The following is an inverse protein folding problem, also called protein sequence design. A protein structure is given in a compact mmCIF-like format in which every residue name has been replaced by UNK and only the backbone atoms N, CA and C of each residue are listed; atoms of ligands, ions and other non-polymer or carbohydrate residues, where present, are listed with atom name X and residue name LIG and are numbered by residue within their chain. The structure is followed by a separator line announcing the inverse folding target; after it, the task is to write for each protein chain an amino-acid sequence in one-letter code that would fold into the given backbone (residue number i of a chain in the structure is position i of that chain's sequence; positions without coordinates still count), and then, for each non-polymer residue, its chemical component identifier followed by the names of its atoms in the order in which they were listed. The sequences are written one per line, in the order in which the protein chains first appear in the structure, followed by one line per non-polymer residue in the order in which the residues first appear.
data_IF_822917134331
#
_entry.id   IF_822917134331
#
_cell.length_a   1.000
_cell.length_b   1.000
_cell.length_c   1.000
_cell.angle_alpha   90.00
_cell.angle_beta   90.00
_cell.angle_gamma   90.00
#
_symmetry.space_group_name_H-M   'P 1'
#
loop_
_entity.id
_entity.type
_entity.pdbx_description
1 polymer ?
#
# COMPACT_ATOMS: atom_id res chain seq x y z
N UNK A 1 8.53 -9.83 -1.68
CA UNK A 1 7.92 -11.27 -0.99
C UNK A 1 7.46 -10.86 0.42
N UNK A 2 6.67 -11.15 1.53
CA UNK A 2 6.58 -10.61 2.84
C UNK A 2 7.09 -12.18 3.44
N UNK A 3 7.69 -12.04 4.58
CA UNK A 3 8.00 -12.97 5.77
C UNK A 3 6.22 -14.18 5.94
N UNK A 4 6.81 -15.60 5.53
CA UNK A 4 5.27 -16.21 5.43
C UNK A 4 4.33 -15.98 6.81
N UNK A 5 5.35 -15.49 8.44
CA UNK A 5 4.37 -15.49 9.20
C UNK A 5 3.52 -14.12 9.05
N UNK A 6 3.78 -13.27 8.26
CA UNK A 6 2.86 -12.14 7.68
C UNK A 6 1.74 -12.60 6.60
N UNK A 7 2.25 -13.37 5.43
CA UNK A 7 0.46 -14.05 5.08
C UNK A 7 -0.12 -14.79 5.48
N UNK A 8 0.61 -15.95 6.71
CA UNK A 8 -0.65 -16.72 7.64
C UNK A 8 -1.32 -15.81 8.54
N UNK A 9 -0.69 -14.90 9.09
CA UNK A 9 -1.09 -13.90 10.26
C UNK A 9 -2.23 -12.89 9.96
N UNK A 10 -2.17 -12.55 8.54
CA UNK A 10 -2.97 -11.72 7.66
C UNK A 10 -2.83 -9.73 8.36
N UNK A 11 -1.64 -9.96 9.21
CA UNK A 11 -1.37 -8.82 10.41
C UNK A 11 -1.27 -7.02 9.65
N UNK A 12 -1.83 -7.78 8.09
CA UNK A 12 -2.01 -5.82 7.70
C UNK A 12 -0.21 -5.42 7.19
N UNK A 13 0.57 -6.59 7.09
CA UNK A 13 1.86 -5.87 7.52
C UNK A 13 2.29 -5.26 5.51
N UNK A 14 2.99 -3.97 5.69
CA UNK A 14 2.96 -3.42 4.18
C UNK A 14 4.86 -2.68 4.45
N UNK A 15 5.06 -2.92 3.57
CA UNK A 15 7.03 -2.69 3.85
C UNK A 15 7.34 -1.13 3.66
N UNK A 16 8.07 -0.77 4.40
CA UNK A 16 8.82 0.53 4.40
C UNK A 16 9.39 0.74 3.18
N UNK A 17 9.91 -0.26 2.04
CA UNK A 17 10.35 -0.45 0.83
C UNK A 17 9.09 0.08 -0.45
N UNK A 18 8.12 -0.44 0.06
CA UNK A 18 7.23 -0.48 -0.56
C UNK A 18 6.59 1.01 -0.52
N UNK A 19 6.31 1.41 0.23
CA UNK A 19 6.01 3.02 0.59
C UNK A 19 6.70 3.89 0.19
N UNK A 20 8.54 3.69 0.13
CA UNK A 20 9.16 4.24 -0.47
C UNK A 20 9.14 4.40 -1.99
N UNK A 21 8.76 3.07 -2.78
CA UNK A 21 8.59 2.79 -4.30
C UNK A 21 7.55 3.94 -4.57
N UNK A 22 6.30 3.51 -3.69
CA UNK A 22 5.28 4.19 -3.78
C UNK A 22 5.13 5.67 -4.26
N UNK A 23 6.20 6.63 -3.10
CA UNK A 23 6.16 7.69 -3.49
C UNK A 23 7.21 8.08 -4.27
N UNK A 24 8.09 7.60 -4.87
CA UNK A 24 8.89 7.83 -6.03
C UNK A 24 8.09 7.28 -6.99
N UNK A 25 6.59 7.57 -7.34
CA UNK A 25 5.50 7.09 -8.35
C UNK A 25 6.10 5.95 -9.15
N UNK A 26 6.84 4.33 -8.19
CA UNK A 26 7.07 3.16 -8.56
C UNK A 26 5.47 2.32 -8.08
N UNK A 27 4.83 1.81 -9.28
CA UNK A 27 4.28 0.89 -8.69
C UNK A 27 4.48 -0.32 -7.99
N UNK A 28 3.59 -0.89 -7.03
CA UNK A 28 4.24 -1.99 -6.06
C UNK A 28 3.32 -3.30 -6.28
N UNK A 29 3.76 -4.15 -6.18
CA UNK A 29 3.12 -5.81 -6.56
C UNK A 29 3.24 -6.57 -5.49
N UNK A 30 2.75 -6.89 -3.93
CA UNK A 30 3.05 -6.84 -3.27
C UNK A 30 2.21 -8.47 -2.48
N UNK A 31 2.80 -9.54 -2.03
CA UNK A 31 1.75 -10.64 -1.56
C UNK A 31 1.11 -10.28 -0.76
N UNK A 32 -0.37 -10.84 -0.60
CA UNK A 32 -1.16 -10.75 0.23
C UNK A 32 -0.76 -10.89 1.56
N UNK A 33 -1.20 -9.69 2.53
CA UNK A 33 -1.04 -9.86 4.06
C UNK A 33 -2.04 -9.14 4.59
N UNK A 34 -2.98 -8.97 4.39
CA UNK A 34 -4.38 -8.01 4.61
C UNK A 34 -3.93 -7.11 4.76
N UNK A 35 -3.24 -6.55 3.93
CA UNK A 35 -2.99 -4.86 4.03
C UNK A 35 -4.30 -4.31 3.13
N UNK A 36 -4.91 -5.34 2.25
CA UNK A 36 -6.04 -4.35 0.88
C UNK A 36 -7.30 -4.29 1.62
N UNK A 37 -7.13 -4.51 3.18
CA UNK A 37 -8.44 -3.44 4.42
C UNK A 37 -8.36 -2.35 4.58
N UNK A 38 -7.05 -1.93 4.31
CA UNK A 38 -6.80 -0.33 4.45
C UNK A 38 -5.99 -0.23 3.72
N UNK A 39 -5.19 -0.22 2.94
CA UNK A 39 -4.70 0.33 1.31
C UNK A 39 -5.24 0.05 0.00
N UNK A 40 -5.72 0.59 -0.92
CA UNK A 40 -6.22 0.68 -1.89
C UNK A 40 -5.27 -0.01 -2.76
N UNK A 41 -5.85 -0.92 -3.60
CA UNK A 41 -5.51 -1.84 -4.45
C UNK A 41 -6.07 -2.02 -5.80
N UNK A 42 -5.38 -2.43 -7.06
CA UNK A 42 -6.34 -2.42 -8.12
C UNK A 42 -5.08 -1.35 -9.36
N UNK A 43 -5.03 -0.52 -8.49
CA UNK A 43 -4.32 0.85 -9.34
C UNK A 43 -2.80 1.07 -8.53
N UNK A 44 -1.64 1.33 -8.58
CA UNK A 44 -0.52 1.36 -8.28
C UNK A 44 0.05 0.58 -7.20
N UNK A 45 -0.80 0.02 -6.28
CA UNK A 45 -0.48 -1.10 -5.39
C UNK A 45 -1.74 -2.61 -5.98
N UNK A 46 -0.95 -3.80 -6.18
CA UNK A 46 -1.76 -4.88 -6.63
C UNK A 46 -1.08 -6.03 -5.25
N UNK A 47 -1.90 -6.67 -5.03
CA UNK A 47 -2.10 -7.54 -4.01
C UNK A 47 -1.82 -8.91 -5.38
N UNK A 48 -1.65 -10.26 -4.18
CA UNK A 48 -1.06 -11.45 -4.86
C UNK A 48 -0.81 -12.31 -3.87
N UNK A 49 -1.86 -13.69 -4.41
CA UNK A 49 -1.28 -14.83 -3.62
C UNK A 49 -0.47 -16.13 -4.34
N UNK A 50 -0.76 -15.71 -5.62
CA UNK A 50 -0.68 -16.82 -6.83
C UNK A 50 0.66 -16.04 -7.60
N UNK A 51 1.41 -17.07 -8.69
CA UNK A 51 2.70 -16.65 -9.18
C UNK A 51 1.46 -16.29 -10.47
N UNK A 52 0.28 -16.41 -10.87
CA UNK A 52 -0.19 -16.03 -11.61
C UNK A 52 -0.59 -14.71 -11.69
N UNK A 53 -1.43 -14.61 -10.53
CA UNK A 53 -1.73 -13.26 -10.12
C UNK A 53 -0.67 -12.02 -10.14
N UNK A 54 0.73 -12.26 -9.99
CA UNK A 54 1.97 -11.75 -9.61
C UNK A 54 2.34 -11.45 -11.06
N UNK A 55 2.10 -12.22 -11.75
CA UNK A 55 2.45 -12.11 -13.53
C UNK A 55 1.79 -10.91 -14.42
N UNK A 56 0.35 -11.64 -14.12
CA UNK A 56 -1.14 -10.31 -14.66
C UNK A 56 -1.18 -9.23 -13.58
N UNK A 57 -0.60 -8.86 -12.83
CA UNK A 57 -0.34 -7.54 -12.01
C UNK A 57 0.80 -6.57 -13.02
N UNK A 58 1.44 -7.78 -13.38
CA UNK A 58 2.63 -6.95 -13.76
C UNK A 58 2.69 -6.77 -15.11
N UNK A 59 1.83 -7.62 -16.36
CA UNK A 59 1.78 -7.06 -17.35
C UNK A 59 0.93 -5.72 -17.75
N UNK A 60 -0.18 -5.67 -16.57
CA UNK A 60 -1.33 -4.38 -16.40
C UNK A 60 -0.58 -3.25 -16.08
N UNK A 61 0.20 -3.50 -14.88
CA UNK A 61 1.43 -2.62 -14.84
C UNK A 61 2.01 -1.71 -15.93
N UNK A 62 2.43 -2.37 -16.02
CA UNK A 62 3.63 -2.40 -17.65
C UNK A 62 2.76 -1.65 -18.96
N UNK A 63 1.49 -2.33 -19.04
CA UNK A 63 1.13 -1.74 -19.85
C UNK A 63 0.15 0.07 -20.22
N UNK A 64 -0.05 -0.08 -18.57
CA UNK A 64 -0.87 1.39 -18.00
C UNK A 64 -0.10 1.92 -17.06
N UNK A 65 1.63 2.05 -17.41
CA UNK A 65 2.61 2.32 -16.58
C UNK A 65 2.30 4.11 -16.15
N UNK A 66 1.74 4.77 -16.49
CA UNK A 66 1.38 6.31 -16.39
C UNK A 66 0.23 6.02 -15.09
N UNK A 67 -0.11 5.61 -15.38
CA UNK A 67 -1.63 5.91 -14.24
C UNK A 67 -1.67 5.21 -13.30
N UNK A 68 -0.87 4.13 -13.12
CA UNK A 68 -0.16 3.14 -12.03
C UNK A 68 0.56 4.00 -11.40
N UNK A 69 1.62 4.50 -11.63
CA UNK A 69 2.53 5.67 -11.26
C UNK A 69 2.01 7.05 -10.55
N UNK A 70 1.11 7.27 -11.69
CA UNK A 70 0.25 7.79 -10.69
C UNK A 70 -0.82 8.04 -9.26
N UNK A 71 -1.40 6.86 -9.81
CA UNK A 71 -2.28 6.34 -8.65
C UNK A 71 -0.78 5.85 -7.57
N UNK A 72 0.19 5.02 -7.56
CA UNK A 72 1.48 5.05 -6.55
C UNK A 72 1.15 5.73 -5.58
N UNK A 73 1.96 7.30 -6.63
CA UNK A 73 2.14 8.72 -5.91
C UNK A 73 1.12 9.19 -5.05
N UNK A 74 -0.14 9.10 -5.19
CA UNK A 74 -1.40 9.22 -4.73
C UNK A 74 -1.55 8.66 -3.60
N UNK A 75 -1.25 7.03 -3.46
CA UNK A 75 -1.44 6.43 -2.61
C UNK A 75 -0.19 6.94 -1.51
N UNK A 76 0.95 6.79 -1.95
CA UNK A 76 1.90 7.19 -0.60
C UNK A 76 1.95 8.92 -0.39
N UNK A 77 0.93 9.44 -0.81
CA UNK A 77 0.76 10.67 -0.21
C UNK A 77 -0.66 10.55 1.00
N UNK A 78 -1.46 9.82 0.87
CA UNK A 78 -2.47 9.93 1.26
C UNK A 78 -2.75 8.81 1.90
N UNK A 79 -1.39 7.62 2.32
CA UNK A 79 -1.88 7.01 3.13
C UNK A 79 -0.91 6.62 4.20
N UNK A 80 0.48 7.39 3.45
CA UNK A 80 1.84 7.59 4.02
C UNK A 80 2.51 8.81 3.93
N UNK A 81 1.79 9.75 3.74
CA UNK A 81 2.29 11.27 3.88
C UNK A 81 1.99 11.42 5.43
N UNK A 82 3.40 12.37 5.71
CA UNK A 82 3.66 12.63 7.54
C UNK A 82 2.56 13.61 7.88
N UNK A 83 1.83 14.69 6.95
CA UNK A 83 1.56 15.89 6.90
C UNK A 83 -0.18 15.42 7.43
N UNK A 84 -0.64 14.38 6.89
CA UNK A 84 -1.80 13.94 6.96
C UNK A 84 -2.25 13.02 7.92
N UNK A 85 -1.68 11.93 8.02
CA UNK A 85 -1.20 10.60 8.99
C UNK A 85 -0.65 11.60 10.51
N UNK A 86 0.16 12.29 10.24
CA UNK A 86 0.34 12.69 12.06
C UNK A 86 -0.81 13.90 12.21
N UNK A 87 -0.96 14.58 11.86
CA UNK A 87 -1.61 15.53 11.65
C UNK A 87 -3.22 14.68 12.19
N UNK A 88 -4.02 13.83 11.64
CA UNK A 88 -5.11 12.88 12.02
C UNK A 88 -4.64 12.21 13.42
N UNK A 89 -3.39 11.87 13.37
CA UNK A 89 -3.13 10.60 14.51
C UNK A 89 -3.19 12.03 16.05
N UNK A 90 -2.47 13.32 15.74
CA UNK A 90 -2.52 14.38 16.90
C UNK A 90 -3.61 14.48 17.46
N UNK A 91 -4.73 14.77 16.39
CA UNK A 91 -6.34 14.97 16.21
C UNK A 91 -7.06 14.41 17.36
N UNK A 92 -6.91 12.61 16.70
CA UNK A 92 -7.74 12.00 17.66
C UNK A 92 -7.19 11.66 18.96
N UNK A 93 -5.76 11.75 19.13
CA UNK A 93 -5.34 11.62 20.44
C UNK A 93 -5.30 12.90 21.62
N UNK A 94 -5.58 14.38 21.24
CA UNK A 94 -6.11 15.37 21.96
C UNK A 94 -7.30 15.13 21.85
N UNK A 95 -8.49 15.23 21.17
CA UNK A 95 -9.92 14.83 21.39
C UNK A 95 -10.35 13.68 22.33
N UNK A 96 -9.29 12.14 22.12
CA UNK A 96 -9.89 11.34 22.79
C UNK A 96 -9.47 11.27 24.63
N UNK A 97 -9.27 11.96 24.68
CA UNK A 97 -8.97 12.74 26.71
C UNK A 97 -10.26 13.35 26.57
N UNK A 98 -11.71 12.92 26.12
CA UNK A 98 -12.89 13.91 26.58
C UNK A 98 -13.72 12.48 26.72
N UNK A 99 -12.94 11.31 26.99
CA UNK A 99 -14.32 10.35 27.26
C UNK A 99 -13.98 9.75 28.96
#
# INVERSE_FOLDING_TARGET
MAKNGYVKGQAGWFSCRSACYLAAGRPVIVQDTGFPGVIPVGEGVFAFDTIEEAAAAIEEVERNYRRHAGAAFEIAEQYFGSEKVLAKFVEEAMNGGAA
#
